data_IF_912688366175
#
_entry.id   IF_912688366175
#
_cell.length_a   1.000
_cell.length_b   1.000
_cell.length_c   1.000
_cell.angle_alpha   90.00
_cell.angle_beta   90.00
_cell.angle_gamma   90.00
#
_symmetry.space_group_name_H-M   'P 1'
#
loop_
_entity.id
_entity.type
_entity.pdbx_description
1 polymer ?
#
# COMPACT_ATOMS: atom_id res chain seq x y z
N UNK A 1 -9.27 5.88 -30.88
CA UNK A 1 -8.10 5.55 -31.11
C UNK A 1 -8.02 4.22 -29.97
N UNK A 2 -7.17 3.37 -29.65
CA UNK A 2 -6.69 2.12 -28.50
C UNK A 2 -5.99 3.04 -27.90
N UNK A 3 -5.78 2.75 -26.18
CA UNK A 3 -4.59 3.34 -25.77
C UNK A 3 -3.67 2.13 -25.91
N UNK A 4 -4.39 0.89 -25.19
CA UNK A 4 -3.43 -0.01 -25.21
C UNK A 4 -2.58 -0.60 -26.48
N UNK A 5 -1.04 -0.27 -26.08
CA UNK A 5 0.03 -1.02 -27.37
C UNK A 5 0.45 -0.07 -27.77
N UNK A 6 0.23 1.18 -27.86
CA UNK A 6 0.71 2.67 -28.64
C UNK A 6 1.66 3.16 -27.13
N UNK A 7 2.68 4.11 -28.03
CA UNK A 7 4.12 4.83 -27.60
C UNK A 7 3.15 5.73 -26.31
N UNK A 8 2.07 6.18 -26.34
CA UNK A 8 1.55 6.88 -25.35
C UNK A 8 1.44 6.32 -24.38
N UNK A 9 0.75 4.20 -24.30
CA UNK A 9 0.78 3.71 -23.26
C UNK A 9 1.99 3.38 -22.44
N UNK A 10 3.21 3.40 -23.49
CA UNK A 10 4.52 3.37 -22.72
C UNK A 10 4.97 4.18 -22.12
N UNK A 11 4.22 5.45 -22.39
CA UNK A 11 5.13 6.48 -22.39
C UNK A 11 4.06 7.45 -21.12
N UNK A 12 2.88 6.83 -20.53
CA UNK A 12 1.98 6.63 -18.92
C UNK A 12 2.89 5.89 -18.30
N UNK A 13 3.43 4.79 -18.72
CA UNK A 13 4.41 3.83 -17.61
C UNK A 13 4.98 4.17 -17.09
N UNK A 14 6.19 5.08 -18.16
CA UNK A 14 7.48 5.66 -17.89
C UNK A 14 7.03 6.65 -16.75
N UNK A 15 6.22 7.56 -16.77
CA UNK A 15 5.72 8.94 -16.44
C UNK A 15 5.26 7.98 -15.04
N UNK A 16 4.79 7.48 -14.78
CA UNK A 16 4.32 6.89 -13.42
C UNK A 16 5.46 6.12 -12.87
N UNK A 17 5.99 5.93 -13.25
CA UNK A 17 7.30 5.09 -12.56
C UNK A 17 8.32 6.33 -12.32
N UNK A 18 8.28 7.09 -12.90
CA UNK A 18 9.47 8.20 -12.69
C UNK A 18 8.57 9.12 -11.60
N UNK A 19 7.35 9.37 -11.59
CA UNK A 19 7.03 10.31 -10.78
C UNK A 19 6.82 9.52 -9.26
N UNK A 20 6.30 8.23 -8.96
CA UNK A 20 6.39 7.19 -8.17
C UNK A 20 7.87 7.40 -7.35
N UNK A 21 9.21 7.33 -8.18
CA UNK A 21 10.60 7.09 -7.81
C UNK A 21 10.91 8.70 -7.23
N UNK A 22 10.09 9.88 -7.89
CA UNK A 22 10.65 11.04 -7.45
C UNK A 22 10.14 11.16 -6.11
N UNK A 23 8.96 11.07 -6.09
CA UNK A 23 8.00 11.31 -4.52
C UNK A 23 8.55 10.39 -3.48
N UNK A 24 8.98 9.32 -3.59
CA UNK A 24 9.65 8.37 -2.70
C UNK A 24 11.37 8.91 -2.28
N UNK A 25 12.01 9.31 -3.31
CA UNK A 25 13.20 9.84 -3.23
C UNK A 25 12.76 11.22 -2.56
N UNK A 26 12.25 11.96 -2.61
CA UNK A 26 12.09 13.47 -1.91
C UNK A 26 11.70 13.15 -0.53
N UNK A 27 10.92 11.81 0.14
CA UNK A 27 10.62 12.18 1.08
C UNK A 27 11.88 11.73 2.13
N UNK A 28 12.72 11.36 1.54
CA UNK A 28 14.14 10.61 2.13
C UNK A 28 15.27 11.86 1.81
N UNK A 29 15.34 12.40 0.69
CA UNK A 29 15.89 14.36 0.85
C UNK A 29 15.56 14.84 2.09
N UNK A 30 14.16 15.05 2.43
CA UNK A 30 13.48 15.87 3.25
C UNK A 30 14.18 15.49 4.77
N UNK A 31 14.53 13.97 5.01
CA UNK A 31 14.73 13.83 5.98
C UNK A 31 16.51 14.15 6.33
N UNK A 32 17.08 13.74 5.50
CA UNK A 32 18.19 14.25 5.44
C UNK A 32 17.98 15.85 5.63
N UNK A 33 17.37 16.74 4.94
CA UNK A 33 17.55 18.14 5.46
C UNK A 33 17.64 18.98 6.82
N UNK A 34 16.26 17.92 7.22
CA UNK A 34 16.18 17.92 8.50
C UNK A 34 17.20 17.73 9.59
N UNK A 35 18.12 16.73 9.24
CA UNK A 35 19.31 15.76 9.77
C UNK A 35 20.43 16.68 9.93
N UNK A 36 20.42 18.12 8.63
CA UNK A 36 21.45 18.74 8.41
C UNK A 36 20.74 20.29 9.04
N UNK A 37 19.96 20.52 9.96
CA UNK A 37 19.05 21.74 10.21
C UNK A 37 18.61 22.93 9.01
N UNK A 38 18.20 22.00 7.82
CA UNK A 38 17.89 22.80 6.84
C UNK A 38 15.94 22.64 6.65
N UNK A 39 15.25 22.99 7.62
CA UNK A 39 13.92 22.52 7.94
C UNK A 39 13.20 23.62 6.86
N UNK A 40 13.74 24.85 5.84
CA UNK A 40 13.18 25.29 4.72
C UNK A 40 13.09 24.83 3.48
N UNK A 41 14.34 23.79 3.76
CA UNK A 41 14.48 22.88 2.02
C UNK A 41 14.11 21.84 2.75
N UNK A 42 13.51 21.13 3.59
CA UNK A 42 13.19 19.82 4.21
C UNK A 42 11.55 19.99 3.74
N UNK A 43 10.61 21.29 3.63
CA UNK A 43 9.52 21.61 3.87
C UNK A 43 8.94 21.47 2.24
N UNK A 44 10.08 22.19 1.70
CA UNK A 44 10.49 22.25 0.11
C UNK A 44 9.85 21.07 -1.31
N UNK A 45 10.88 20.26 -0.06
CA UNK A 45 11.07 18.41 -0.76
C UNK A 45 9.59 17.78 -0.15
N UNK A 46 9.09 17.98 0.85
CA UNK A 46 7.90 17.44 1.29
C UNK A 46 6.78 17.87 0.33
N UNK A 47 6.44 18.99 -0.14
CA UNK A 47 5.97 19.62 -0.64
C UNK A 47 6.14 19.59 -2.35
N UNK A 48 6.75 19.26 -2.65
CA UNK A 48 7.05 18.80 -4.19
C UNK A 48 6.66 17.46 -4.00
N UNK A 49 7.42 16.57 -3.18
CA UNK A 49 6.99 15.18 -3.09
C UNK A 49 5.22 15.08 -3.12
N UNK A 50 4.84 16.24 -2.57
CA UNK A 50 3.45 15.70 -2.72
C UNK A 50 2.63 15.90 -3.83
N UNK A 51 3.54 16.93 -4.58
CA UNK A 51 2.63 17.12 -6.54
C UNK A 51 3.09 15.74 -7.15
N UNK A 52 4.12 15.36 -7.01
CA UNK A 52 4.75 14.25 -7.64
C UNK A 52 3.40 12.96 -7.30
N UNK A 53 3.34 12.60 -6.10
CA UNK A 53 2.41 11.89 -6.16
C UNK A 53 0.98 11.83 -6.84
N UNK A 54 0.81 13.41 -6.68
CA UNK A 54 -0.90 13.35 -7.47
C UNK A 54 -0.55 13.55 -9.26
N UNK A 55 0.78 13.55 -9.91
CA UNK A 55 1.46 13.41 -11.60
C UNK A 55 1.31 11.70 -11.53
N UNK A 56 1.74 11.40 -10.47
CA UNK A 56 1.96 9.55 -10.71
C UNK A 56 0.34 9.11 -10.67
N UNK A 57 -0.69 9.65 -9.72
CA UNK A 57 -1.98 8.97 -9.41
C UNK A 57 -2.57 9.56 -10.88
N UNK A 58 -2.52 10.80 -11.56
CA UNK A 58 -2.78 11.26 -12.70
C UNK A 58 -2.75 10.79 -13.70
N UNK A 59 -1.29 9.70 -14.39
CA UNK A 59 -0.92 8.94 -14.92
C UNK A 59 -1.71 7.59 -14.85
N UNK A 60 -1.44 7.02 -13.64
CA UNK A 60 -2.36 5.71 -13.36
C UNK A 60 -3.57 5.47 -13.25
N UNK A 61 -4.44 6.73 -13.50
CA UNK A 61 -5.77 6.39 -13.54
C UNK A 61 -5.94 6.58 -14.81
N UNK A 62 -5.19 7.22 -16.05
CA UNK A 62 -5.02 6.88 -17.77
C UNK A 62 -4.86 5.68 -17.95
N UNK A 63 -3.68 4.71 -17.17
CA UNK A 63 -3.73 3.09 -17.31
C UNK A 63 -4.63 2.76 -16.50
N UNK A 64 -5.64 2.98 -16.68
CA UNK A 64 -7.10 2.53 -15.51
C UNK A 64 -6.15 1.50 -14.25
N UNK A 65 -5.47 2.01 -13.23
CA UNK A 65 -4.86 1.39 -12.47
C UNK A 65 -5.64 1.15 -10.96
N UNK A 66 -6.38 2.10 -11.46
CA UNK A 66 -7.35 2.04 -9.49
C UNK A 66 -8.87 1.73 -9.93
N UNK A 67 -8.97 0.25 -9.34
CA UNK A 67 -10.33 0.28 -9.73
C UNK A 67 -10.94 -0.03 -8.51
N UNK A 68 -12.32 -0.84 -8.81
CA UNK A 68 -12.81 -1.33 -6.92
C UNK A 68 -11.81 -1.82 -5.81
N UNK A 69 -12.56 -1.38 -5.04
CA UNK A 69 -11.88 -2.13 -3.71
C UNK A 69 -11.15 -3.32 -3.70
N UNK A 70 -12.38 -4.60 -4.44
CA UNK A 70 -12.47 -5.59 -4.83
C UNK A 70 -10.88 -5.73 -5.92
N UNK A 71 -10.83 -5.31 -7.23
CA UNK A 71 -9.95 -5.76 -7.82
C UNK A 71 -8.70 -4.26 -7.77
N UNK A 72 -8.83 -3.46 -6.53
CA UNK A 72 -7.05 -3.20 -6.31
C UNK A 72 -6.82 -4.55 -4.98
N UNK A 73 -7.42 -4.98 -4.22
CA UNK A 73 -6.97 -5.91 -3.35
C UNK A 73 -6.65 -7.16 -4.24
N UNK A 74 -7.15 -7.50 -5.13
CA UNK A 74 -6.26 -8.35 -6.16
C UNK A 74 -5.25 -8.30 -6.81
N UNK A 75 -5.18 -6.76 -7.48
CA UNK A 75 -4.17 -6.61 -8.16
C UNK A 75 -3.06 -6.41 -7.20
N UNK A 76 -3.05 -5.61 -6.10
CA UNK A 76 -1.94 -5.72 -4.68
C UNK A 76 -1.49 -6.97 -4.25
N UNK A 77 -2.34 -7.96 -4.12
CA UNK A 77 -1.85 -9.30 -3.82
C UNK A 77 -1.14 -10.36 -5.41
N UNK A 78 -1.29 -10.17 -6.48
CA UNK A 78 -0.57 -10.48 -7.63
C UNK A 78 0.44 -9.88 -7.71
N UNK A 79 0.40 -8.53 -7.36
CA UNK A 79 1.91 -7.47 -7.24
C UNK A 79 2.84 -8.48 -6.08
N UNK A 80 2.32 -8.22 -4.54
CA UNK A 80 3.53 -9.29 -4.29
C UNK A 80 3.23 -10.50 -4.43
N UNK A 81 2.84 -11.25 -4.63
CA UNK A 81 3.01 -13.02 -5.13
C UNK A 81 4.08 -12.80 -6.17
N UNK A 82 4.11 -12.05 -7.11
CA UNK A 82 4.95 -11.95 -8.34
C UNK A 82 6.12 -11.34 -7.43
N UNK A 83 6.44 -10.59 -6.78
CA UNK A 83 7.43 -10.26 -5.90
C UNK A 83 7.96 -10.78 -4.98
N UNK A 84 7.31 -11.86 -4.21
CA UNK A 84 7.80 -12.85 -3.52
C UNK A 84 8.17 -13.96 -4.25
N UNK A 85 7.79 -14.69 -5.62
CA UNK A 85 7.77 -16.00 -5.87
C UNK A 85 8.70 -15.70 -7.26
N UNK A 86 8.95 -14.76 -7.74
CA UNK A 86 9.83 -14.51 -8.98
C UNK A 86 11.05 -13.27 -8.80
N UNK A 87 10.84 -11.91 -8.16
CA UNK A 87 11.50 -10.85 -8.40
C UNK A 87 12.47 -10.56 -7.43
N UNK A 88 12.43 -10.92 -6.18
CA UNK A 88 13.06 -10.90 -4.99
C UNK A 88 13.73 -12.16 -5.01
N UNK A 89 13.62 -13.59 -5.81
CA UNK A 89 14.31 -14.72 -5.54
C UNK A 89 15.16 -14.81 -6.94
N UNK A 90 14.88 -13.93 -8.20
CA UNK A 90 16.01 -14.17 -8.71
C UNK A 90 16.87 -12.79 -8.10
N UNK A 91 16.42 -11.76 -7.70
CA UNK A 91 17.53 -10.74 -7.22
C UNK A 91 18.74 -11.29 -6.58
N UNK A 92 18.02 -12.35 -5.20
CA UNK A 92 19.45 -13.08 -4.32
C UNK A 92 19.50 -13.62 -4.72
N UNK A 93 19.25 -14.57 -5.82
CA UNK A 93 20.25 -15.48 -6.69
C UNK A 93 21.10 -14.52 -7.67
N UNK A 94 20.69 -13.75 -7.73
CA UNK A 94 21.90 -12.89 -8.75
C UNK A 94 23.04 -12.05 -8.58
N UNK A 95 22.29 -11.63 -6.89
CA UNK A 95 23.40 -10.70 -5.70
C UNK A 95 24.60 -11.97 -5.31
N UNK A 96 23.83 -12.94 -5.03
CA UNK A 96 25.00 -14.15 -4.46
C UNK A 96 25.70 -14.52 -5.73
N UNK A 97 25.83 -14.76 -6.57
CA UNK A 97 26.49 -14.81 -7.63
C UNK A 97 27.62 -14.29 -7.96
N UNK A 98 27.16 -12.66 -7.54
CA UNK A 98 27.72 -11.75 -8.54
C UNK A 98 28.84 -11.45 -6.76
N UNK A 99 28.24 -12.01 -5.79
CA UNK A 99 29.42 -11.81 -4.32
C UNK A 99 28.58 -10.79 -3.13
N UNK A 100 27.24 -10.25 -3.53
CA UNK A 100 26.98 -9.26 -3.07
C UNK A 100 25.94 -9.63 -1.47
N UNK A 101 26.76 -10.65 -0.50
CA UNK A 101 26.05 -11.42 -0.02
C UNK A 101 24.57 -10.71 0.86
N UNK A 102 25.23 -9.35 1.70
CA UNK A 102 24.46 -9.06 2.62
C UNK A 102 23.61 -8.34 1.43
N UNK A 103 23.35 -7.43 0.42
CA UNK A 103 22.08 -7.39 -0.37
C UNK A 103 21.43 -8.67 -0.64
N UNK A 104 21.70 -10.15 -0.92
CA UNK A 104 21.37 -11.15 -1.04
C UNK A 104 20.39 -11.47 -0.39
N UNK A 105 21.17 -11.36 0.99
CA UNK A 105 20.06 -11.46 2.21
C UNK A 105 19.24 -10.90 2.46
N UNK A 106 19.61 -9.28 2.00
CA UNK A 106 18.21 -8.39 2.40
C UNK A 106 17.19 -8.48 1.51
N UNK A 107 17.47 -8.86 0.12
CA UNK A 107 16.22 -9.38 -0.79
C UNK A 107 15.49 -10.65 -0.39
N UNK A 108 16.23 -11.83 -0.18
CA UNK A 108 15.69 -13.12 0.57
C UNK A 108 14.52 -12.13 1.94
N UNK A 109 14.90 -11.51 2.73
CA UNK A 109 14.55 -10.73 3.76
C UNK A 109 13.19 -9.96 3.51
N UNK A 110 13.59 -9.05 2.90
CA UNK A 110 12.11 -8.53 1.65
C UNK A 110 11.07 -8.90 1.57
N UNK A 111 11.46 -10.06 0.45
CA UNK A 111 10.61 -11.03 -0.91
C UNK A 111 9.58 -12.25 0.72
N UNK A 112 10.37 -12.05 1.83
CA UNK A 112 9.60 -12.71 2.82
C UNK A 112 8.27 -12.06 3.23
N UNK A 113 8.21 -10.82 3.48
CA UNK A 113 7.70 -9.67 4.06
C UNK A 113 6.54 -9.54 3.18
N UNK A 114 6.78 -9.84 1.41
CA UNK A 114 5.94 -9.60 0.24
C UNK A 114 4.89 -10.52 0.36
N UNK A 115 5.35 -12.05 1.00
CA UNK A 115 4.17 -12.74 1.44
C UNK A 115 3.76 -12.62 2.20
N UNK A 116 3.81 -11.68 3.37
CA UNK A 116 2.70 -11.91 4.80
C UNK A 116 1.99 -10.94 4.08
N UNK A 117 2.33 -10.04 3.01
CA UNK A 117 1.31 -8.68 2.26
C UNK A 117 0.55 -9.30 1.72
N UNK A 118 0.84 -10.64 0.33
CA UNK A 118 0.33 -11.06 0.12
C UNK A 118 -0.96 -11.42 0.58
N UNK A 119 -0.43 -12.27 1.71
CA UNK A 119 -1.75 -13.04 2.78
C UNK A 119 -2.61 -11.97 2.86
N UNK A 120 -2.19 -10.84 3.62
CA UNK A 120 -2.93 -9.88 4.35
C UNK A 120 -4.37 -9.92 3.25
N UNK A 121 -3.46 -9.08 1.88
CA UNK A 121 -4.55 -8.88 0.87
C UNK A 121 -5.70 -9.76 0.50
N UNK A 122 -5.25 -10.79 0.38
CA UNK A 122 -5.69 -12.44 0.26
C UNK A 122 -7.07 -12.18 1.23
N UNK A 123 -6.49 -12.63 2.14
CA UNK A 123 -7.33 -11.74 3.50
C UNK A 123 -8.34 -10.99 3.14
N UNK A 124 -8.39 -9.88 3.13
CA UNK A 124 -9.13 -8.88 3.00
C UNK A 124 -9.84 -8.76 1.91
N UNK A 125 -9.28 -9.44 0.68
CA UNK A 125 -10.36 -9.91 -0.73
C UNK A 125 -11.49 -10.32 -0.27
N UNK A 126 -10.99 -11.89 0.01
CA UNK A 126 -12.26 -12.70 0.70
C UNK A 126 -13.46 -12.19 1.34
N UNK A 127 -12.67 -11.11 2.67
CA UNK A 127 -13.82 -10.56 3.52
C UNK A 127 -14.82 -9.69 2.36
N UNK A 128 -14.33 -8.97 1.55
CA UNK A 128 -14.93 -7.98 0.70
C UNK A 128 -15.51 -8.77 -0.46
N UNK A 129 -15.23 -9.98 -0.92
CA UNK A 129 -15.93 -10.99 -2.07
C UNK A 129 -17.06 -11.75 -1.24
N UNK A 130 -17.08 -12.09 0.21
CA UNK A 130 -18.00 -12.72 1.20
C UNK A 130 -19.12 -11.30 1.57
N UNK A 131 -18.53 -10.28 1.24
CA UNK A 131 -19.69 -8.85 1.98
C UNK A 131 -19.45 -8.75 3.49
N UNK A 132 -18.25 -9.62 4.34
CA UNK A 132 -18.30 -9.93 5.92
C UNK A 132 -17.08 -9.15 6.20
N UNK A 133 -17.10 -8.03 5.86
CA UNK A 133 -15.97 -7.03 6.07
C UNK A 133 -15.90 -6.35 7.76
N UNK A 134 -17.28 -6.25 8.01
CA UNK A 134 -18.05 -5.97 9.13
C UNK A 134 -18.98 -6.66 9.72
N UNK A 135 -18.31 -8.43 9.41
CA UNK A 135 -18.86 -9.24 10.06
C UNK A 135 -18.01 -10.30 11.29
N UNK A 136 -18.16 -10.39 12.03
CA UNK A 136 -16.95 -11.20 13.11
C UNK A 136 -17.62 -12.19 13.11
N UNK A 137 -17.23 -12.92 14.62
CA UNK A 137 -17.74 -13.90 15.25
C UNK A 137 -18.44 -13.00 16.47
N UNK A 138 -18.96 -13.66 17.70
CA UNK A 138 -20.07 -12.87 18.47
C UNK A 138 -19.60 -12.66 19.74
N UNK A 139 -18.20 -12.67 20.10
CA UNK A 139 -17.15 -11.75 20.52
C UNK A 139 -16.41 -10.99 20.02
N UNK A 140 -16.27 -10.71 18.30
CA UNK A 140 -15.74 -10.13 18.07
C UNK A 140 -16.01 -8.65 18.68
N UNK A 141 -14.46 -8.05 18.98
CA UNK A 141 -14.09 -6.83 19.41
C UNK A 141 -14.05 -5.34 18.10
N UNK A 142 -15.28 -4.30 18.21
CA UNK A 142 -15.43 -3.36 17.03
C UNK A 142 -14.63 -2.03 17.61
N UNK A 143 -13.64 -1.37 16.83
CA UNK A 143 -13.27 -0.36 17.60
C UNK A 143 -13.33 0.89 16.59
N UNK A 144 -14.18 2.20 16.89
CA UNK A 144 -14.18 2.94 15.70
C UNK A 144 -13.14 3.95 15.71
N UNK A 145 -12.81 3.54 14.20
CA UNK A 145 -11.36 5.02 14.24
C UNK A 145 -11.25 6.51 14.59
N UNK A 146 -12.35 6.78 14.43
CA UNK A 146 -12.98 8.21 14.54
C UNK A 146 -12.69 8.27 16.18
N UNK A 147 -13.40 8.11 17.07
CA UNK A 147 -13.19 8.49 18.17
C UNK A 147 -13.14 7.34 19.52
N UNK A 148 -12.75 5.96 19.12
CA UNK A 148 -11.81 4.76 19.88
C UNK A 148 -12.72 3.91 20.47
N UNK A 149 -14.08 4.59 20.59
CA UNK A 149 -15.54 3.64 20.95
C UNK A 149 -15.15 1.91 20.62
N UNK A 150 -15.86 1.48 21.68
CA UNK A 150 -15.69 0.00 21.84
C UNK A 150 -16.89 -0.95 21.59
N UNK A 151 -17.14 -1.58 20.82
CA UNK A 151 -18.33 -2.33 21.08
C UNK A 151 -17.95 -3.86 20.90
N UNK A 152 -18.50 -4.88 21.18
CA UNK A 152 -18.90 -6.64 21.18
C UNK A 152 -19.63 -6.83 20.59
N UNK A 153 -19.20 -7.85 19.49
CA UNK A 153 -20.71 -8.49 18.67
C UNK A 153 -20.20 -8.95 18.05
N UNK A 154 -21.21 -9.58 16.99
CA UNK A 154 -21.18 -10.45 15.26
C UNK A 154 -20.93 -9.12 14.62
N UNK A 155 -21.64 -8.03 14.81
CA UNK A 155 -21.21 -7.05 13.21
C UNK A 155 -21.00 -5.83 13.85
N UNK A 156 -19.98 -5.06 13.14
CA UNK A 156 -20.22 -3.93 13.50
C UNK A 156 -21.17 -2.94 13.42
N UNK A 157 -21.32 -1.78 14.44
CA UNK A 157 -22.79 -0.81 14.41
C UNK A 157 -22.41 -0.49 13.25
N UNK A 158 -23.75 -0.10 12.22
CA UNK A 158 -24.31 0.75 11.33
C UNK A 158 -24.29 2.03 11.78
N UNK A 159 -23.79 2.89 12.46
CA UNK A 159 -23.56 3.86 12.98
C UNK A 159 -23.09 3.85 14.45
N UNK A 160 -21.58 4.47 14.44
CA UNK A 160 -21.28 5.01 16.09
C UNK A 160 -21.99 5.55 16.92
N UNK A 161 -22.36 5.48 18.55
CA UNK A 161 -23.62 5.70 19.16
C UNK A 161 -22.40 6.83 19.84
N UNK A 162 -21.27 7.25 19.58
CA UNK A 162 -20.54 7.95 20.42
C UNK A 162 -20.73 9.19 19.44
N UNK A 163 -19.80 9.15 18.32
CA UNK A 163 -19.42 10.37 17.16
C UNK A 163 -20.04 10.29 15.93
N UNK A 164 -21.37 9.58 15.98
CA UNK A 164 -21.99 9.49 14.67
C UNK A 164 -21.39 9.21 13.51
N UNK A 165 -20.30 8.85 12.92
CA UNK A 165 -19.66 7.86 11.92
C UNK A 165 -20.16 6.37 11.73
N UNK A 166 -19.91 6.75 10.45
CA UNK A 166 -20.81 5.48 9.40
C UNK A 166 -19.87 4.02 9.74
N UNK A 167 -20.57 2.88 9.68
CA UNK A 167 -19.44 1.77 9.79
C UNK A 167 -18.32 1.68 9.27
N UNK A 168 -18.31 2.15 8.40
CA UNK A 168 -17.26 2.20 7.49
C UNK A 168 -15.79 2.72 8.46
N UNK A 169 -16.01 3.43 9.55
CA UNK A 169 -15.42 3.61 10.15
C UNK A 169 -15.25 2.71 11.27
N UNK A 170 -15.37 1.27 11.73
CA UNK A 170 -15.19 0.26 12.39
C UNK A 170 -14.31 -0.47 11.60
N UNK A 171 -13.08 -0.87 12.91
CA UNK A 171 -11.90 -2.37 12.78
C UNK A 171 -12.49 -3.35 13.58
N UNK A 172 -11.71 -4.43 13.47
CA UNK A 172 -11.26 -5.13 14.33
C UNK A 172 -10.24 -4.61 15.30
N UNK A 173 -10.53 -5.00 16.65
CA UNK A 173 -9.48 -3.98 16.86
C UNK A 173 -8.36 -5.42 17.60
N UNK A 174 -7.30 -4.52 16.98
CA UNK A 174 -6.13 -5.72 17.38
C UNK A 174 -5.44 -5.18 18.59
N UNK A 175 -5.85 -6.01 19.74
CA UNK A 175 -4.39 -5.87 20.95
C UNK A 175 -3.32 -6.30 20.93
N UNK A 176 -2.35 -5.29 20.94
CA UNK A 176 -0.70 -5.83 20.66
C UNK A 176 0.16 -5.27 21.75
N UNK A 177 -0.84 -5.18 22.68
CA UNK A 177 0.04 -4.77 24.08
C UNK A 177 -0.44 -5.57 25.69
#
# INVERSE_FOLDING_TARGET
MELKGSKTEANLKAAFAGESQAHTKYQYFASQARKDGCEQIAAIFEETSGNEKEHAKLWFKYLNGIGTTEENLAAAAAGEDYEFTDMYKRFEEEAREEGFIEIANKFKMVGQIEKHHEDRYNALLEKVKGGVVFVGDDLSVWKCRNCGHIVIGKYAPKVCPVCNHPQSFFELRAVNY
#
